data_IF_823124071215
#
_entry.id   IF_823124071215
#
_cell.length_a   1.000
_cell.length_b   1.000
_cell.length_c   1.000
_cell.angle_alpha   90.00
_cell.angle_beta   90.00
_cell.angle_gamma   90.00
#
_symmetry.space_group_name_H-M   'P 1'
#
loop_
_entity.id
_entity.type
_entity.pdbx_description
1 polymer ?
#
# COMPACT_ATOMS: atom_id res chain seq x y z
N UNK A 1 17.06 4.72 -4.33
CA UNK A 1 16.53 3.93 -4.87
C UNK A 1 16.67 3.15 -6.53
N UNK A 2 17.42 4.67 -7.19
CA UNK A 2 18.53 3.57 -8.20
C UNK A 2 19.15 2.79 -8.63
N UNK A 3 20.07 2.68 -7.25
CA UNK A 3 20.65 1.06 -7.03
C UNK A 3 19.88 0.41 -6.77
N UNK A 4 18.81 0.03 -6.50
CA UNK A 4 17.69 -1.01 -5.91
C UNK A 4 17.46 -1.53 -7.42
N UNK A 5 16.77 -0.35 -8.08
CA UNK A 5 16.20 -0.50 -9.39
C UNK A 5 16.75 -0.24 -10.96
N UNK A 6 17.93 -0.57 -11.43
CA UNK A 6 19.01 -0.23 -12.33
C UNK A 6 18.06 -0.39 -13.79
N UNK A 7 17.53 -0.76 -14.32
CA UNK A 7 16.78 -0.94 -15.38
C UNK A 7 15.24 0.16 -15.94
N UNK A 8 14.56 0.57 -14.36
CA UNK A 8 13.65 1.19 -14.44
C UNK A 8 12.06 0.87 -14.98
N UNK A 9 12.03 -0.74 -13.63
CA UNK A 9 10.24 -0.35 -13.45
C UNK A 9 9.91 -1.15 -14.81
N UNK A 10 10.08 -2.15 -15.02
CA UNK A 10 8.81 -3.83 -15.54
C UNK A 10 8.77 -4.10 -13.76
N UNK A 11 8.16 -3.85 -13.03
CA UNK A 11 8.33 -4.41 -11.70
C UNK A 11 7.09 -5.26 -11.54
N UNK A 12 6.31 -5.41 -12.27
CA UNK A 12 5.48 -6.69 -11.77
C UNK A 12 5.28 -7.60 -13.10
N UNK A 13 6.01 -8.25 -13.07
CA UNK A 13 5.89 -9.81 -14.01
C UNK A 13 4.52 -10.80 -13.18
N UNK A 14 3.77 -10.48 -13.58
CA UNK A 14 2.04 -11.71 -12.71
C UNK A 14 2.84 -12.71 -12.84
N UNK A 15 3.71 -13.50 -13.11
CA UNK A 15 4.00 -15.00 -13.46
C UNK A 15 4.90 -14.87 -12.86
N UNK A 16 5.78 -13.85 -11.95
CA UNK A 16 6.70 -14.01 -11.28
C UNK A 16 7.08 -12.61 -9.78
N UNK A 17 5.91 -13.10 -9.23
CA UNK A 17 6.18 -12.28 -8.59
C UNK A 17 7.06 -12.39 -7.33
N UNK A 18 8.00 -11.26 -7.27
CA UNK A 18 9.04 -11.16 -6.31
C UNK A 18 8.33 -11.26 -4.54
N UNK A 19 9.26 -11.51 -3.51
CA UNK A 19 9.10 -10.89 -2.23
C UNK A 19 9.22 -9.90 -2.31
N UNK A 20 10.18 -9.25 -3.23
CA UNK A 20 9.75 -7.53 -2.87
C UNK A 20 8.47 -6.96 -3.54
N UNK A 21 7.61 -7.52 -4.45
CA UNK A 21 6.43 -7.20 -4.71
C UNK A 21 5.58 -7.09 -3.84
N UNK A 22 5.19 -8.75 -3.13
CA UNK A 22 4.69 -8.83 -2.42
C UNK A 22 4.74 -7.67 -0.92
N UNK A 23 5.94 -7.96 -0.66
CA UNK A 23 6.18 -6.38 0.39
C UNK A 23 6.09 -5.18 0.10
N UNK A 24 5.83 -4.74 -0.94
CA UNK A 24 5.47 -3.24 -1.28
C UNK A 24 4.18 -3.76 -1.01
N UNK A 25 3.53 -4.61 -2.23
CA UNK A 25 1.92 -4.32 -2.04
C UNK A 25 1.55 -4.65 -1.04
N UNK A 26 1.63 -5.81 -0.11
CA UNK A 26 1.23 -5.75 0.98
C UNK A 26 1.39 -4.84 2.03
N UNK A 27 1.87 -3.38 2.32
CA UNK A 27 2.46 -2.61 3.13
C UNK A 27 1.56 -1.53 2.69
N UNK A 28 2.22 -1.21 1.40
CA UNK A 28 1.32 -0.19 0.60
C UNK A 28 0.13 -0.14 -0.17
N UNK A 29 -0.58 -0.99 -0.47
CA UNK A 29 -1.74 -1.15 -0.37
C UNK A 29 -2.78 -0.34 -0.03
N UNK A 30 -2.80 -0.99 1.17
CA UNK A 30 -3.79 0.03 2.31
C UNK A 30 -3.37 1.31 2.12
N UNK A 31 -2.71 2.08 1.85
CA UNK A 31 -2.17 3.14 1.71
C UNK A 31 -2.70 4.30 1.79
N UNK A 32 -4.31 4.76 0.99
CA UNK A 32 -5.11 5.61 0.78
C UNK A 32 -5.91 5.67 2.49
N UNK A 33 -6.39 3.88 2.77
CA UNK A 33 -7.05 4.16 4.10
C UNK A 33 -6.46 4.23 5.14
N UNK A 34 -5.27 4.36 5.10
CA UNK A 34 -4.68 4.85 6.18
C UNK A 34 -4.17 6.04 6.17
N UNK A 35 -4.01 7.30 5.28
CA UNK A 35 -3.63 8.36 4.93
C UNK A 35 -5.19 9.33 5.55
N UNK A 36 -6.29 8.56 5.13
CA UNK A 36 -7.67 8.89 5.04
C UNK A 36 -7.82 8.94 6.58
N UNK A 37 -7.43 7.67 7.86
CA UNK A 37 -8.13 7.99 9.03
C UNK A 37 -6.95 8.63 9.79
N UNK A 38 -5.66 8.43 9.28
CA UNK A 38 -4.69 8.93 9.98
C UNK A 38 -4.39 10.82 10.02
N UNK A 39 -5.32 11.28 8.91
CA UNK A 39 -4.59 12.38 8.20
C UNK A 39 -3.83 12.82 7.45
N UNK A 40 -2.69 12.50 7.64
CA UNK A 40 -1.10 11.73 6.85
C UNK A 40 -1.17 11.59 5.88
N UNK A 41 0.01 12.18 5.34
CA UNK A 41 0.30 11.73 3.65
C UNK A 41 1.44 10.38 3.99
N UNK A 42 0.85 9.40 3.44
CA UNK A 42 2.18 8.47 3.50
C UNK A 42 3.03 8.38 2.41
N UNK A 43 2.36 8.30 1.57
CA UNK A 43 2.93 8.23 0.12
C UNK A 43 2.68 9.96 -0.65
N UNK A 44 3.76 10.54 -0.75
CA UNK A 44 4.55 11.88 -1.45
C UNK A 44 4.36 11.79 -2.58
N UNK A 45 3.99 12.23 -3.83
CA UNK A 45 3.81 11.71 -5.27
C UNK A 45 5.16 11.71 -6.09
N UNK A 46 5.52 13.16 -4.85
CA UNK A 46 7.07 13.82 -5.60
C UNK A 46 8.14 12.79 -5.17
N UNK A 47 7.87 12.69 -4.01
CA UNK A 47 9.20 12.02 -3.61
C UNK A 47 8.96 10.63 -3.26
N UNK A 48 8.23 9.84 -3.81
CA UNK A 48 7.92 8.79 -3.93
C UNK A 48 6.84 7.84 -5.00
N UNK A 49 7.68 8.72 -6.88
CA UNK A 49 6.66 8.15 -7.53
C UNK A 49 6.79 6.49 -8.08
N UNK A 50 7.63 6.37 -8.06
CA UNK A 50 7.91 4.49 -8.06
C UNK A 50 7.20 3.58 -7.26
N UNK A 51 7.21 4.08 -6.06
CA UNK A 51 6.12 3.46 -4.85
C UNK A 51 4.70 3.30 -5.64
N UNK A 52 4.19 4.69 -6.12
CA UNK A 52 2.94 4.96 -6.61
C UNK A 52 2.67 4.24 -7.43
N UNK A 53 3.70 4.27 -8.62
CA UNK A 53 3.26 3.30 -9.72
C UNK A 53 3.66 2.06 -9.34
N UNK A 54 4.45 1.35 -8.72
CA UNK A 54 4.26 -0.10 -8.26
C UNK A 54 2.94 -0.60 -7.83
N UNK A 55 2.69 0.10 -6.44
CA UNK A 55 1.16 0.05 -5.90
C UNK A 55 0.39 -0.09 -6.43
N UNK A 56 0.19 0.98 -7.76
CA UNK A 56 -0.75 1.25 -8.47
C UNK A 56 -1.06 -0.84 -9.51
N UNK A 57 0.11 -0.77 -10.09
CA UNK A 57 0.28 -1.76 -10.62
C UNK A 57 0.49 -2.96 -10.26
N UNK A 58 0.32 -3.23 -8.72
CA UNK A 58 -0.38 -4.44 -7.70
C UNK A 58 -1.85 -4.69 -7.87
N UNK A 59 -1.97 -3.43 -7.36
CA UNK A 59 -4.15 -3.45 -7.43
C UNK A 59 -4.56 -3.09 -8.52
N UNK A 60 -3.78 -3.32 -9.56
CA UNK A 60 -4.37 -3.82 -10.78
C UNK A 60 -4.29 -5.54 -10.94
N UNK A 61 -3.57 -6.25 -10.46
CA UNK A 61 -3.21 -7.83 -10.43
C UNK A 61 -4.95 -8.14 -10.17
N UNK A 62 -5.31 -8.90 -10.75
CA UNK A 62 -6.56 -10.09 -11.11
C UNK A 62 -6.59 -10.60 -9.53
N UNK A 63 -5.75 -11.16 -8.80
CA UNK A 63 -5.40 -12.01 -8.25
C UNK A 63 -5.08 -11.00 -6.69
N UNK A 64 -4.83 -9.96 -6.89
CA UNK A 64 -4.67 -8.59 -5.53
C UNK A 64 -5.97 -8.30 -5.77
N UNK A 65 -6.78 -7.91 -6.63
CA UNK A 65 -8.45 -7.52 -6.39
C UNK A 65 -9.19 -9.09 -6.13
N UNK A 66 -9.26 -9.80 -6.63
CA UNK A 66 -10.16 -11.26 -5.44
C UNK A 66 -9.86 -11.24 -4.09
N UNK A 67 -8.35 -10.49 -3.52
CA UNK A 67 -8.07 -10.90 -2.08
C UNK A 67 -8.12 -9.29 -1.22
N UNK A 68 -8.47 -8.71 -1.97
CA UNK A 68 -8.76 -7.37 -1.18
C UNK A 68 -9.65 -7.20 -0.83
N UNK A 69 -9.87 -6.94 0.52
CA UNK A 69 -11.14 -6.16 1.47
C UNK A 69 -11.12 -4.88 0.73
N UNK A 70 -12.84 -4.91 0.62
CA UNK A 70 -13.46 -3.45 0.80
C UNK A 70 -12.21 -1.99 1.52
N UNK A 71 -12.20 -0.97 0.70
CA UNK A 71 -11.70 -0.01 0.76
C UNK A 71 -12.62 0.51 2.87
N UNK A 72 -13.98 0.64 2.43
CA UNK A 72 -14.45 0.88 3.87
C UNK A 72 -14.36 -0.12 4.42
N UNK A 73 -14.33 -1.27 4.97
CA UNK A 73 -13.53 -2.17 5.69
C UNK A 73 -12.55 -2.14 6.46
N UNK A 74 -11.58 -1.62 5.14
CA UNK A 74 -9.72 -1.26 5.61
C UNK A 74 -10.31 -0.13 6.73
N UNK A 75 -10.83 0.81 6.48
CA UNK A 75 -11.26 2.18 6.84
C UNK A 75 -11.66 1.76 8.48
N UNK A 76 -12.95 0.83 8.51
CA UNK A 76 -13.44 0.88 9.51
C UNK A 76 -12.58 -0.18 10.62
N UNK A 77 -11.95 -1.01 10.21
CA UNK A 77 -10.63 -1.59 10.87
C UNK A 77 -9.78 -0.48 11.11
N UNK A 78 -8.85 0.33 10.94
CA UNK A 78 -8.33 1.08 11.03
C UNK A 78 -8.49 2.36 12.38
N UNK A 79 -10.05 3.27 11.83
CA UNK A 79 -10.62 3.44 12.97
C UNK A 79 -10.39 2.69 14.61
N UNK A 80 -11.31 1.42 14.59
CA UNK A 80 -11.24 0.82 15.56
C UNK A 80 -9.72 0.88 16.06
N UNK A 81 -8.53 0.62 15.32
CA UNK A 81 -7.15 0.48 16.04
C UNK A 81 -6.75 1.68 16.24
N UNK A 82 -7.33 3.08 15.94
CA UNK A 82 -6.84 4.60 16.05
C UNK A 82 -7.62 4.38 17.21
N UNK A 83 -8.83 4.54 17.89
CA UNK A 83 -9.72 4.75 18.80
C UNK A 83 -9.19 3.75 19.70
N UNK A 84 -8.49 2.63 19.63
CA UNK A 84 -8.71 1.57 20.78
C UNK A 84 -7.06 2.20 21.18
N UNK A 85 -6.22 2.27 20.38
CA UNK A 85 -4.53 2.97 20.82
C UNK A 85 -5.03 4.73 21.60
N UNK A 86 -5.85 5.27 21.35
CA UNK A 86 -5.56 6.77 21.69
C UNK A 86 -6.24 6.60 22.83
N UNK A 87 -7.85 5.55 23.01
CA UNK A 87 -8.06 5.68 24.44
C UNK A 87 -7.42 4.67 25.37
N UNK A 88 -6.59 4.36 25.07
CA UNK A 88 -5.41 3.54 26.14
C UNK A 88 -4.51 4.57 26.64
N UNK A 89 -4.58 5.46 26.43
CA UNK A 89 -3.50 6.24 26.89
C UNK A 89 -4.09 7.31 28.09
N UNK A 90 -5.21 6.75 28.75
CA UNK A 90 -5.54 7.06 30.02
C UNK A 90 -5.00 6.47 31.41
#
# INVERSE_FOLDING_TARGET
MKKLLPNGVSVIEVQNLGLLDILVGAVFSPSKAQEEVADVQILDPEKNPLIISWVTAWNQLTTVQELLPPHDMIVGLLQFVRKTALGSSG
#
